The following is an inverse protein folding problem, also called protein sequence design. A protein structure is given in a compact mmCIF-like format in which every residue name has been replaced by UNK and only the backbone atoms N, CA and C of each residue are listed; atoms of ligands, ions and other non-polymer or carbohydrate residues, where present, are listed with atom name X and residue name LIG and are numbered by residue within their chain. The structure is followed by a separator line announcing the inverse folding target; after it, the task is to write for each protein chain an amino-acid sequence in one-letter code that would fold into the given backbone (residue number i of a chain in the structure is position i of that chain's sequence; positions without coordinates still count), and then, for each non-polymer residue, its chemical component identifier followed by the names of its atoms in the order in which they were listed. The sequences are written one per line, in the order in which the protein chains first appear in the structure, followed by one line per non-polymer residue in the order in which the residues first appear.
data_IF_285630594546
#
_entry.id   IF_285630594546
#
_cell.length_a   1.000
_cell.length_b   1.000
_cell.length_c   1.000
_cell.angle_alpha   90.00
_cell.angle_beta   90.00
_cell.angle_gamma   90.00
#
_symmetry.space_group_name_H-M   'P 1'
#
loop_
_entity.id
_entity.type
_entity.pdbx_description
1 polymer ?
#
# COMPACT_ATOMS: atom_id res chain seq x y z
N UNK A 1 18.22 35.30 -22.30
CA UNK A 1 19.59 34.92 -22.28
C UNK A 1 18.37 33.59 -22.99
N UNK A 2 18.88 32.83 -24.01
CA UNK A 2 18.60 31.79 -24.87
C UNK A 2 18.10 30.60 -23.64
N UNK A 3 17.15 29.79 -23.88
CA UNK A 3 16.16 29.14 -23.58
C UNK A 3 17.37 27.91 -23.77
N UNK A 4 17.86 27.69 -24.72
CA UNK A 4 18.83 26.92 -24.85
C UNK A 4 20.04 26.53 -23.97
N UNK A 5 20.62 27.89 -23.92
CA UNK A 5 21.91 28.36 -23.60
C UNK A 5 21.35 27.74 -21.93
N UNK A 6 20.92 28.14 -21.54
CA UNK A 6 20.34 27.86 -20.16
C UNK A 6 20.53 26.42 -19.67
N UNK A 7 19.72 25.74 -20.96
CA UNK A 7 19.80 24.04 -20.66
C UNK A 7 21.41 23.42 -20.37
N UNK A 8 21.65 23.59 -21.43
CA UNK A 8 22.92 23.69 -21.93
C UNK A 8 23.38 23.52 -20.47
N UNK A 9 23.77 24.96 -19.83
CA UNK A 9 24.54 25.25 -18.35
C UNK A 9 23.88 24.34 -18.00
N UNK A 10 22.93 23.96 -17.49
CA UNK A 10 22.09 23.02 -16.74
C UNK A 10 22.99 21.46 -16.73
N UNK A 11 23.03 21.51 -18.21
CA UNK A 11 23.50 19.72 -18.17
C UNK A 11 25.12 20.05 -17.90
N UNK A 12 25.94 20.92 -18.51
CA UNK A 12 27.04 20.82 -18.05
C UNK A 12 27.25 21.01 -16.55
N UNK A 13 26.69 21.81 -15.64
CA UNK A 13 26.88 21.24 -14.67
C UNK A 13 26.63 20.16 -14.09
N UNK A 14 25.73 19.70 -14.06
CA UNK A 14 25.01 18.21 -13.86
C UNK A 14 26.38 16.51 -14.28
N UNK A 15 26.70 17.31 -15.30
CA UNK A 15 27.90 16.36 -15.62
C UNK A 15 28.96 16.24 -15.00
N UNK A 16 29.25 17.40 -14.76
CA UNK A 16 30.74 17.91 -14.15
C UNK A 16 30.72 17.14 -12.56
N UNK A 17 29.48 17.40 -11.80
CA UNK A 17 28.91 16.81 -10.87
C UNK A 17 28.88 15.31 -10.74
N UNK A 18 28.34 14.27 -11.66
CA UNK A 18 28.69 13.09 -11.70
C UNK A 18 29.53 12.45 -12.24
N UNK A 19 30.70 13.46 -13.15
CA UNK A 19 32.15 12.97 -13.36
C UNK A 19 32.59 13.47 -11.65
N UNK A 20 32.28 14.25 -10.82
CA UNK A 20 33.15 14.06 -9.73
C UNK A 20 32.70 12.91 -8.78
N UNK A 21 31.22 12.55 -8.87
CA UNK A 21 31.18 11.32 -8.25
C UNK A 21 31.48 10.07 -8.61
N UNK A 22 31.94 10.01 -9.91
CA UNK A 22 32.38 8.83 -10.16
C UNK A 22 34.13 8.67 -10.04
N UNK A 23 34.64 9.65 -8.84
CA UNK A 23 35.49 9.36 -7.90
C UNK A 23 35.54 8.11 -7.27
N UNK A 24 36.92 7.24 -7.21
CA UNK A 24 36.75 6.08 -6.33
C UNK A 24 36.58 6.25 -5.05
N UNK A 25 36.68 7.99 -4.21
CA UNK A 25 35.99 7.65 -3.09
C UNK A 25 34.97 7.59 -2.85
N UNK A 26 34.58 8.76 -3.51
CA UNK A 26 32.59 8.51 -3.46
C UNK A 26 31.64 7.17 -3.75
N UNK A 27 32.06 6.48 -5.49
CA UNK A 27 31.64 4.98 -5.52
C UNK A 27 32.04 4.11 -4.05
N UNK A 28 33.49 4.64 -3.92
CA UNK A 28 33.64 3.04 -3.14
C UNK A 28 33.14 3.60 -1.09
N UNK A 29 32.53 4.86 -0.96
CA UNK A 29 32.16 5.29 0.19
C UNK A 29 33.05 5.02 1.04
N UNK A 30 34.57 5.54 0.51
CA UNK A 30 35.84 5.53 1.58
C UNK A 30 35.91 6.89 1.83
N UNK A 31 35.40 7.75 1.66
CA UNK A 31 35.71 9.11 2.14
C UNK A 31 34.55 9.45 3.59
N UNK A 32 35.39 10.27 4.27
CA UNK A 32 35.15 10.66 5.32
C UNK A 32 33.36 11.04 5.50
N UNK A 33 32.68 10.70 6.41
CA UNK A 33 30.92 11.47 6.46
C UNK A 33 30.43 12.29 5.89
N UNK A 34 31.33 13.32 6.09
CA UNK A 34 30.81 15.00 6.20
C UNK A 34 31.12 14.77 4.06
N UNK A 35 31.96 14.42 4.03
CA UNK A 35 32.48 14.47 2.40
C UNK A 35 31.21 13.60 1.61
N UNK A 36 31.00 12.37 2.13
CA UNK A 36 29.82 11.30 1.39
C UNK A 36 28.66 12.66 1.50
N UNK A 37 28.49 13.38 2.77
CA UNK A 37 27.07 14.08 2.93
C UNK A 37 27.06 15.13 1.71
N UNK A 38 28.54 15.99 1.61
CA UNK A 38 28.25 17.07 0.37
C UNK A 38 28.46 16.07 -1.05
N UNK A 39 28.85 14.67 -0.98
CA UNK A 39 28.31 13.85 -1.99
C UNK A 39 26.98 14.27 -2.61
N UNK A 40 25.88 13.39 -1.87
CA UNK A 40 24.78 13.02 -1.75
C UNK A 40 24.04 14.60 -1.98
N UNK A 41 24.56 15.68 -1.46
CA UNK A 41 24.39 16.90 -1.95
C UNK A 41 24.20 17.60 -3.18
N UNK A 42 25.63 17.61 -3.48
CA UNK A 42 25.79 17.25 -5.18
C UNK A 42 24.99 16.58 -6.03
N UNK A 43 25.05 15.62 -5.76
CA UNK A 43 24.09 14.42 -7.08
C UNK A 43 22.86 14.84 -6.75
N UNK A 44 22.22 15.30 -5.97
CA UNK A 44 20.54 15.31 -5.54
C UNK A 44 20.80 16.97 -6.50
N UNK A 45 21.11 17.97 -6.31
CA UNK A 45 20.90 18.85 -7.34
C UNK A 45 21.48 18.78 -8.56
N UNK A 46 22.30 17.38 -8.69
CA UNK A 46 22.73 17.14 -10.40
C UNK A 46 21.54 16.73 -10.99
N UNK A 47 21.10 15.81 -10.02
CA UNK A 47 19.69 15.46 -10.45
C UNK A 47 18.55 16.19 -10.81
N UNK A 48 18.27 17.14 -10.21
CA UNK A 48 17.15 18.47 -10.06
C UNK A 48 17.47 19.54 -11.15
N UNK A 49 18.76 19.19 -11.44
CA UNK A 49 19.23 19.92 -13.13
C UNK A 49 19.23 19.43 -14.11
N UNK A 50 18.99 18.13 -14.33
CA UNK A 50 18.39 17.36 -15.53
C UNK A 50 17.58 17.10 -15.38
N UNK A 51 16.44 17.03 -14.19
CA UNK A 51 15.13 16.88 -14.32
C UNK A 51 14.56 18.20 -14.93
N UNK A 52 15.07 19.08 -14.09
CA UNK A 52 14.49 20.65 -14.78
C UNK A 52 14.83 21.02 -16.56
N UNK A 53 15.74 20.49 -17.11
CA UNK A 53 16.30 20.26 -18.34
C UNK A 53 15.45 19.44 -18.96
N UNK A 54 15.28 18.10 -18.89
CA UNK A 54 14.03 16.93 -19.51
C UNK A 54 12.73 17.71 -19.74
N UNK A 55 12.13 18.13 -18.12
CA UNK A 55 11.24 18.78 -18.54
C UNK A 55 10.65 20.11 -19.25
N UNK A 56 11.63 20.85 -19.28
CA UNK A 56 11.72 21.76 -20.47
C UNK A 56 11.78 21.61 -21.72
N UNK A 57 12.88 20.05 -22.08
CA UNK A 57 12.91 19.93 -23.52
C UNK A 57 11.52 19.13 -23.76
N UNK A 58 10.88 18.68 -22.74
CA UNK A 58 9.47 17.84 -22.65
C UNK A 58 8.48 18.81 -23.76
N UNK A 59 8.80 19.73 -22.61
CA UNK A 59 7.83 21.14 -22.83
C UNK A 59 7.64 21.73 -24.31
N UNK A 60 9.15 21.79 -24.91
CA UNK A 60 8.66 22.34 -26.02
C UNK A 60 8.14 21.73 -26.75
N UNK A 61 8.63 20.25 -26.93
CA UNK A 61 7.72 18.84 -27.49
C UNK A 61 6.36 18.60 -27.99
N UNK A 62 5.95 18.66 -26.42
CA UNK A 62 4.57 18.49 -26.52
C UNK A 62 4.03 19.59 -26.73
N UNK A 63 4.50 21.17 -26.45
CA UNK A 63 3.63 22.28 -26.26
C UNK A 63 3.06 22.80 -25.54
N UNK A 64 3.02 21.86 -24.15
CA UNK A 64 3.09 22.23 -22.87
C UNK A 64 3.36 21.42 -21.86
N UNK A 65 2.95 22.44 -20.52
CA UNK A 65 4.06 21.90 -19.48
C UNK A 65 4.09 20.38 -19.22
N UNK A 66 5.33 19.83 -19.01
CA UNK A 66 5.73 18.75 -18.89
C UNK A 66 6.29 18.76 -16.97
N UNK A 67 5.77 17.43 -16.42
CA UNK A 67 6.59 17.73 -15.39
C UNK A 67 6.96 15.87 -15.03
N UNK A 68 8.12 15.99 -14.32
CA UNK A 68 8.87 14.51 -14.30
C UNK A 68 8.03 14.12 -12.38
N UNK A 69 7.12 12.49 -12.58
CA UNK A 69 6.80 12.07 -11.58
C UNK A 69 7.63 11.75 -10.65
N UNK A 70 8.43 11.31 -11.07
CA UNK A 70 9.50 10.79 -10.22
C UNK A 70 10.92 11.16 -10.00
N UNK A 71 11.23 11.06 -9.07
CA UNK A 71 12.83 11.86 -8.76
C UNK A 71 12.83 11.86 -7.38
N UNK A 72 14.04 11.87 -6.63
CA UNK A 72 14.48 12.31 -5.16
C UNK A 72 14.32 13.51 -5.08
N UNK A 73 13.40 14.05 -4.13
CA UNK A 73 12.80 15.42 -3.73
C UNK A 73 13.81 15.81 -2.36
N UNK A 74 14.34 14.91 -1.68
CA UNK A 74 15.57 15.58 -0.77
C UNK A 74 16.95 15.00 -1.15
N UNK A 75 17.74 15.22 -0.52
CA UNK A 75 19.16 14.36 -1.05
C UNK A 75 19.47 12.87 -0.10
N UNK A 76 18.85 13.12 0.95
CA UNK A 76 18.33 11.98 1.69
C UNK A 76 17.63 10.53 1.19
N UNK A 77 16.90 10.67 0.10
CA UNK A 77 15.87 9.98 -1.32
C UNK A 77 16.60 9.42 -2.08
N UNK A 78 16.56 8.13 -2.27
CA UNK A 78 16.50 7.82 -3.55
C UNK A 78 15.41 8.07 -4.25
N UNK A 79 14.54 8.07 -4.42
CA UNK A 79 13.46 8.35 -4.89
C UNK A 79 12.05 9.02 -4.53
N UNK A 80 11.34 9.63 -4.97
CA UNK A 80 9.96 10.04 -4.36
C UNK A 80 9.21 10.32 -5.79
N UNK A 81 7.88 9.61 -5.61
CA UNK A 81 6.63 9.78 -6.48
C UNK A 81 6.03 10.99 -5.96
N UNK A 82 6.04 11.82 -7.04
CA UNK A 82 5.12 12.79 -6.80
C UNK A 82 3.13 12.98 -7.55
N UNK A 83 2.37 13.31 -6.21
CA UNK A 83 1.08 13.03 -6.24
C UNK A 83 0.45 13.73 -7.52
N UNK A 84 -0.39 12.47 -8.19
CA UNK A 84 -1.23 13.58 -8.98
C UNK A 84 -2.40 13.76 -8.91
N UNK A 85 -2.77 14.99 -9.06
CA UNK A 85 -4.22 15.16 -8.53
C UNK A 85 -5.73 14.91 -8.82
N UNK A 86 -6.11 14.15 -9.74
CA UNK A 86 -6.88 13.47 -10.43
C UNK A 86 -8.00 13.78 -9.59
N UNK A 87 -8.33 14.15 -8.78
CA UNK A 87 -9.86 14.52 -8.30
C UNK A 87 -10.55 15.89 -8.51
N UNK A 88 -9.43 16.62 -8.39
CA UNK A 88 -9.59 18.49 -8.95
C UNK A 88 -9.14 18.17 -10.16
N UNK A 89 -8.61 17.36 -11.22
CA UNK A 89 -7.74 17.90 -12.60
C UNK A 89 -8.65 17.00 -13.58
N UNK A 90 -9.81 15.85 -12.79
CA UNK A 90 -10.98 14.82 -13.76
C UNK A 90 -10.01 13.74 -14.55
N UNK A 91 -9.41 14.20 -15.62
CA UNK A 91 -8.18 13.48 -16.30
C UNK A 91 -7.31 14.02 -16.46
N UNK A 92 -5.89 13.15 -16.23
CA UNK A 92 -4.41 13.41 -16.76
C UNK A 92 -4.14 12.39 -17.38
N UNK A 93 -3.26 12.96 -18.77
CA UNK A 93 -2.09 12.00 -19.59
C UNK A 93 -0.75 11.96 -19.20
N UNK A 94 -0.61 10.62 -18.42
CA UNK A 94 0.57 9.94 -18.47
C UNK A 94 1.40 9.64 -19.96
N UNK A 95 2.93 10.00 -20.16
CA UNK A 95 3.52 10.12 -20.76
C UNK A 95 4.68 9.17 -20.40
N UNK A 96 4.84 7.84 -20.63
CA UNK A 96 5.75 7.05 -20.46
C UNK A 96 6.90 7.21 -21.83
N UNK A 97 8.25 7.02 -21.64
CA UNK A 97 9.24 7.24 -22.59
C UNK A 97 10.45 5.94 -21.94
N UNK A 98 10.76 5.31 -23.28
CA UNK A 98 11.60 4.65 -23.23
C UNK A 98 13.05 5.21 -23.38
N UNK A 99 14.19 5.95 -22.50
CA UNK A 99 14.88 6.15 -23.19
C UNK A 99 16.43 5.07 -23.70
N UNK A 100 15.99 4.44 -23.79
CA UNK A 100 16.99 2.99 -23.76
C UNK A 100 16.74 2.68 -25.70
N UNK A 101 18.00 2.24 -26.36
CA UNK A 101 17.54 1.77 -28.02
C UNK A 101 17.37 0.72 -28.19
N UNK A 102 16.33 -0.11 -26.71
CA UNK A 102 16.00 -1.45 -27.15
C UNK A 102 14.77 -1.35 -26.56
N UNK A 103 13.84 -2.27 -26.93
CA UNK A 103 12.51 -2.32 -26.15
C UNK A 103 12.46 -2.80 -24.43
N UNK A 104 11.66 -2.03 -24.02
CA UNK A 104 11.84 -2.67 -22.68
C UNK A 104 10.17 -2.75 -22.06
N UNK A 105 10.76 -3.88 -20.88
CA UNK A 105 9.22 -4.10 -20.33
C UNK A 105 9.33 -3.99 -18.68
N UNK A 106 8.73 -2.63 -18.30
CA UNK A 106 8.71 -2.39 -16.43
C UNK A 106 7.44 -1.60 -16.35
N UNK A 107 7.62 -2.20 -15.13
CA UNK A 107 6.34 -1.70 -14.23
C UNK A 107 6.31 -0.66 -13.63
N UNK A 108 4.90 0.80 -13.81
CA UNK A 108 4.76 1.90 -13.74
C UNK A 108 4.62 1.77 -12.81
N UNK A 109 4.72 2.42 -12.15
CA UNK A 109 3.07 2.84 -10.43
C UNK A 109 3.28 4.32 -10.29
N UNK A 110 1.99 4.76 -10.42
CA UNK A 110 1.59 5.95 -10.23
C UNK A 110 1.14 6.51 -8.68
N UNK A 111 1.65 7.59 -8.15
CA UNK A 111 0.85 7.96 -7.11
C UNK A 111 -0.11 9.10 -7.08
N UNK A 112 -1.57 8.79 -6.88
CA UNK A 112 -3.00 9.65 -7.17
C UNK A 112 -3.26 10.34 -6.04
N UNK A 113 -4.12 10.71 -5.43
CA UNK A 113 -4.85 11.47 -4.87
C UNK A 113 -6.59 10.95 -4.59
N UNK A 114 -6.64 9.91 -5.69
CA UNK A 114 -8.13 9.62 -5.18
C UNK A 114 -7.88 7.72 -5.64
N UNK A 115 -8.95 7.19 -4.74
CA UNK A 115 -9.05 5.30 -5.49
C UNK A 115 -10.13 5.46 -6.20
N UNK A 116 -10.63 6.55 -6.89
CA UNK A 116 -11.55 6.58 -7.97
C UNK A 116 -11.35 7.05 -9.06
N UNK A 117 -10.32 6.02 -9.80
CA UNK A 117 -9.73 6.52 -10.81
C UNK A 117 -9.26 5.14 -12.27
N UNK A 118 -9.40 5.64 -12.90
CA UNK A 118 -9.29 4.68 -14.11
C UNK A 118 -8.04 4.77 -15.46
N UNK A 119 -7.39 3.86 -15.91
CA UNK A 119 -6.35 3.83 -16.60
C UNK A 119 -6.83 3.40 -18.23
N UNK A 120 -6.68 4.53 -18.71
CA UNK A 120 -6.61 3.94 -20.52
C UNK A 120 -5.62 4.19 -21.34
N UNK A 121 -5.30 3.40 -22.29
CA UNK A 121 -4.61 3.23 -23.42
C UNK A 121 -5.07 3.22 -24.63
N UNK A 122 -5.32 4.39 -25.19
CA UNK A 122 -6.70 4.70 -26.28
C UNK A 122 -7.91 4.69 -25.53
N UNK A 123 -8.55 3.58 -26.39
CA UNK A 123 -9.73 3.20 -26.12
C UNK A 123 -10.10 1.95 -24.96
N UNK A 124 -8.62 1.33 -24.62
CA UNK A 124 -8.29 0.14 -23.95
C UNK A 124 -8.22 0.72 -22.38
N UNK A 125 -9.19 0.03 -21.75
CA UNK A 125 -8.82 0.37 -20.21
C UNK A 125 -8.17 -0.66 -19.85
N UNK A 126 -7.49 -0.32 -18.95
CA UNK A 126 -6.36 -1.07 -18.96
C UNK A 126 -6.56 -1.34 -17.29
N UNK A 127 -7.09 -2.52 -16.26
CA UNK A 127 -7.29 -2.63 -14.78
C UNK A 127 -5.93 -2.55 -14.34
N UNK A 128 -6.31 -1.83 -13.06
CA UNK A 128 -5.54 -1.48 -12.19
C UNK A 128 -5.62 -2.25 -10.60
N UNK A 129 -5.23 -2.15 -9.57
CA UNK A 129 -4.98 -1.71 -8.44
C UNK A 129 -4.27 -0.74 -7.64
N UNK A 130 -5.65 -0.37 -6.80
CA UNK A 130 -4.97 1.08 -5.75
C UNK A 130 -4.26 0.35 -4.56
N UNK A 131 -3.79 0.86 -4.21
CA UNK A 131 -3.15 0.43 -2.50
C UNK A 131 -2.90 1.73 -2.28
N UNK A 132 -3.19 2.32 -0.59
CA UNK A 132 -2.69 2.99 0.11
C UNK A 132 -1.30 3.29 -0.35
N UNK A 133 -0.71 4.77 -0.33
CA UNK A 133 0.75 5.77 -0.25
C UNK A 133 1.31 5.35 1.30
N UNK A 134 2.12 4.27 1.14
CA UNK A 134 3.10 4.33 2.55
C UNK A 134 4.43 5.02 2.29
N UNK A 135 4.74 5.99 2.70
CA UNK A 135 6.31 6.72 2.79
C UNK A 135 6.69 7.24 4.05
N UNK A 136 7.86 6.25 4.87
CA UNK A 136 9.07 6.35 6.24
C UNK A 136 7.84 5.97 7.08
N UNK A 137 6.99 4.64 6.95
CA UNK A 137 6.34 4.03 7.70
C UNK A 137 4.78 4.66 8.40
N UNK A 138 4.76 5.67 7.00
CA UNK A 138 3.54 6.74 7.36
C UNK A 138 2.75 6.40 6.33
N UNK A 139 1.52 6.05 6.67
CA UNK A 139 0.31 6.24 5.06
C UNK A 139 -0.18 7.56 5.36
N UNK A 140 -0.03 8.25 3.96
CA UNK A 140 -0.47 9.54 3.46
C UNK A 140 -1.86 9.74 3.08
N UNK A 141 -2.70 10.60 3.85
CA UNK A 141 -3.68 10.82 3.99
C UNK A 141 -3.65 11.25 2.50
N UNK A 142 -5.31 10.66 1.95
CA UNK A 142 -5.64 10.57 0.54
C UNK A 142 -4.75 10.78 -0.73
N UNK A 143 -3.86 9.25 -0.71
CA UNK A 143 -2.73 9.09 -1.32
C UNK A 143 -2.65 7.67 -1.92
N UNK A 144 -3.06 7.57 -2.76
CA UNK A 144 -2.52 5.85 -2.92
C UNK A 144 -1.66 5.92 -4.17
N UNK A 145 -1.24 4.27 -4.28
CA UNK A 145 -0.37 3.88 -5.18
C UNK A 145 -0.87 3.31 -6.68
N UNK A 146 -1.08 3.32 -7.74
CA UNK A 146 -1.70 2.87 -8.73
C UNK A 146 -0.94 2.07 -9.39
N UNK A 147 -0.97 0.86 -9.09
CA UNK A 147 0.12 -0.33 -9.87
C UNK A 147 -0.73 -1.51 -11.05
N UNK A 148 -0.11 -1.80 -12.29
CA UNK A 148 -0.97 -2.95 -12.79
C UNK A 148 0.12 -4.19 -12.38
N UNK A 149 -0.32 -5.34 -12.02
CA UNK A 149 -0.61 -6.79 -11.86
C UNK A 149 -0.62 -7.36 -13.31
N UNK A 150 0.51 -8.23 -14.02
CA UNK A 150 0.25 -8.90 -15.40
C UNK A 150 1.02 -9.68 -15.44
N UNK A 151 1.23 -10.62 -16.06
CA UNK A 151 2.17 -11.58 -15.97
C UNK A 151 2.72 -11.20 -17.47
N UNK A 152 4.01 -10.57 -17.73
CA UNK A 152 5.00 -10.13 -18.65
C UNK A 152 5.74 -11.19 -19.03
N UNK A 153 5.95 -11.75 -20.37
CA UNK A 153 6.50 -13.00 -20.92
C UNK A 153 7.68 -12.46 -21.07
N UNK A 154 8.18 -11.15 -20.95
CA UNK A 154 9.64 -10.61 -21.52
C UNK A 154 10.49 -10.93 -20.16
N UNK A 155 9.82 -10.56 -18.72
CA UNK A 155 10.48 -10.53 -17.52
C UNK A 155 10.85 -11.64 -17.16
N UNK A 156 11.36 -11.90 -16.62
CA UNK A 156 12.12 -13.14 -15.91
C UNK A 156 11.37 -14.01 -14.78
N UNK A 157 11.27 -15.33 -14.90
CA UNK A 157 10.24 -15.54 -13.55
C UNK A 157 9.87 -14.40 -12.16
N UNK A 158 11.26 -15.04 -11.62
CA UNK A 158 11.22 -13.78 -10.37
C UNK A 158 10.55 -12.63 -10.83
N UNK A 159 10.37 -11.90 -11.73
CA UNK A 159 10.58 -10.16 -11.84
C UNK A 159 8.97 -10.52 -11.78
N UNK A 160 8.33 -11.96 -12.16
CA UNK A 160 6.88 -11.87 -11.80
C UNK A 160 6.26 -12.41 -10.99
N UNK A 161 6.86 -12.50 -9.47
CA UNK A 161 5.97 -12.56 -8.21
C UNK A 161 6.16 -11.41 -7.86
N UNK A 162 4.94 -11.72 -6.89
CA UNK A 162 4.55 -10.47 -5.97
C UNK A 162 4.72 -10.88 -4.79
N UNK A 163 4.49 -10.04 -3.46
CA UNK A 163 4.20 -10.59 -1.85
C UNK A 163 2.33 -10.71 -2.33
N UNK A 164 2.21 -11.88 -1.28
CA UNK A 164 1.02 -12.36 -1.24
C UNK A 164 0.67 -12.60 0.67
N UNK A 165 0.78 -11.59 1.15
CA UNK A 165 0.81 -11.67 2.24
C UNK A 165 -0.38 -11.85 3.28
N UNK A 166 -1.25 -12.13 2.83
CA UNK A 166 -2.82 -12.86 3.27
C UNK A 166 -3.68 -13.07 1.98
N UNK A 167 -3.55 -12.47 1.25
CA UNK A 167 -4.75 -13.17 0.01
C UNK A 167 -4.27 -12.67 -1.09
N UNK A 168 -4.95 -12.99 -2.13
CA UNK A 168 -5.12 -12.82 -3.29
C UNK A 168 -6.28 -12.87 -4.06
N UNK A 169 -6.87 -12.12 -5.15
CA UNK A 169 -7.93 -12.27 -5.53
C UNK A 169 -7.98 -12.37 -7.76
N UNK A 170 -8.61 -13.42 -8.42
CA UNK A 170 -8.49 -13.61 -9.22
C UNK A 170 -10.32 -13.14 -9.82
N UNK A 171 -9.99 -12.18 -10.84
CA UNK A 171 -11.51 -11.93 -11.02
C UNK A 171 -11.98 -11.91 -12.75
N UNK A 172 -12.83 -12.22 -13.50
CA UNK A 172 -13.57 -12.19 -14.49
C UNK A 172 -14.77 -11.39 -14.53
N UNK A 173 -15.32 -11.78 -15.64
CA UNK A 173 -16.75 -10.70 -15.96
C UNK A 173 -18.12 -11.75 -15.13
N UNK A 174 -17.76 -13.09 -14.92
CA UNK A 174 -18.82 -14.08 -14.10
C UNK A 174 -18.31 -14.58 -12.75
N UNK A 175 -17.17 -14.50 -12.17
CA UNK A 175 -16.28 -15.51 -11.46
C UNK A 175 -15.75 -14.61 -10.59
N UNK A 176 -15.27 -14.49 -9.48
CA UNK A 176 -14.74 -14.25 -8.70
C UNK A 176 -13.84 -15.28 -7.61
N UNK A 177 -12.44 -15.24 -7.91
CA UNK A 177 -12.03 -16.44 -6.95
C UNK A 177 -11.14 -15.49 -5.83
N UNK A 178 -11.10 -15.56 -4.25
CA UNK A 178 -10.30 -15.15 -3.52
C UNK A 178 -9.86 -16.58 -2.72
N UNK A 179 -8.63 -16.26 -2.93
CA UNK A 179 -7.68 -17.47 -2.45
C UNK A 179 -7.35 -16.56 -0.68
N UNK A 180 -7.09 -17.44 0.35
CA UNK A 180 -6.68 -16.56 1.80
C UNK A 180 -5.40 -17.83 1.83
N UNK A 181 -4.60 -16.94 2.78
CA UNK A 181 -3.58 -17.90 3.31
C UNK A 181 -3.35 -17.32 4.67
N UNK A 182 -2.58 -18.05 6.16
CA UNK A 182 -2.68 -17.61 7.31
C UNK A 182 -1.16 -17.01 7.38
N UNK A 183 0.00 -17.49 6.33
CA UNK A 183 1.51 -17.11 6.19
C UNK A 183 1.58 -16.28 5.22
N UNK A 184 2.91 -15.69 5.12
CA UNK A 184 3.11 -14.28 3.72
C UNK A 184 3.71 -15.30 2.88
N UNK A 185 3.33 -15.59 1.29
CA UNK A 185 4.38 -16.04 0.11
C UNK A 185 4.60 -15.35 -0.89
N UNK A 186 5.15 -15.63 -1.55
CA UNK A 186 5.35 -15.08 -2.74
C UNK A 186 4.49 -16.10 -3.97
N UNK A 187 3.26 -14.61 -4.92
CA UNK A 187 2.59 -15.48 -5.80
C UNK A 187 3.05 -14.82 -7.34
N UNK A 188 2.93 -15.59 -8.06
CA UNK A 188 2.75 -15.04 -9.77
C UNK A 188 1.46 -15.52 -10.22
N UNK A 189 0.80 -14.09 -10.84
CA UNK A 189 -0.39 -14.71 -12.14
C UNK A 189 0.26 -15.66 -13.34
N UNK A 190 0.15 -16.86 -13.41
CA UNK A 190 -0.25 -17.31 -15.12
C UNK A 190 -1.16 -17.33 -15.87
N UNK A 191 -0.80 -17.59 -17.17
CA UNK A 191 -1.91 -17.53 -18.28
C UNK A 191 -3.10 -18.42 -17.72
N UNK A 192 -2.57 -19.68 -17.03
CA UNK A 192 -3.65 -20.56 -16.88
C UNK A 192 -4.29 -20.25 -15.61
N UNK A 193 -3.65 -19.45 -14.40
CA UNK A 193 -3.98 -19.58 -13.00
C UNK A 193 -3.01 -18.77 -12.37
N UNK A 194 -3.29 -19.13 -11.00
CA UNK A 194 -1.69 -18.60 -10.21
C UNK A 194 -0.45 -19.87 -9.46
N UNK A 195 0.56 -19.21 -9.49
CA UNK A 195 1.40 -20.19 -8.74
C UNK A 195 2.00 -19.10 -7.87
N UNK A 196 2.16 -20.40 -6.67
CA UNK A 196 2.09 -19.93 -5.28
C UNK A 196 3.57 -20.89 -4.40
N UNK A 197 4.77 -20.11 -4.19
CA UNK A 197 5.46 -20.38 -3.91
C UNK A 197 5.39 -20.69 -2.39
N UNK A 198 4.98 -21.81 -2.07
CA UNK A 198 5.32 -22.88 -0.66
C UNK A 198 6.26 -22.28 0.45
N UNK A 199 7.59 -23.04 -0.21
CA UNK A 199 8.80 -22.87 0.69
C UNK A 199 10.18 -22.74 -0.78
N UNK A 200 10.97 -22.58 0.38
CA UNK A 200 12.43 -22.74 -0.43
C UNK A 200 13.45 -23.16 -0.08
N UNK A 201 14.49 -24.05 -0.69
CA UNK A 201 15.96 -24.09 -0.24
C UNK A 201 16.68 -23.66 -1.04
N UNK A 202 17.97 -23.30 -0.56
CA UNK A 202 18.85 -22.01 -0.98
C UNK A 202 20.58 -23.13 -0.54
N UNK A 203 21.15 -23.71 -1.36
CA UNK A 203 22.69 -24.07 -0.88
C UNK A 203 23.51 -22.78 -1.28
N UNK A 204 23.56 -21.27 -1.87
CA UNK A 204 24.29 -20.84 -1.96
C UNK A 204 23.80 -19.26 -1.86
N UNK A 205 24.57 -18.79 -1.10
CA UNK A 205 24.52 -17.01 -1.11
C UNK A 205 24.17 -16.33 -2.05
N UNK A 206 23.01 -15.34 -1.75
CA UNK A 206 22.85 -14.58 -3.01
C UNK A 206 23.86 -12.82 -2.78
N UNK A 207 24.87 -13.13 -1.97
CA UNK A 207 25.96 -11.92 -2.07
C UNK A 207 25.00 -10.22 -1.37
N UNK A 208 24.12 -10.59 -0.92
CA UNK A 208 22.97 -9.57 -0.22
C UNK A 208 23.48 -9.51 1.32
N UNK A 209 24.67 -10.03 1.85
CA UNK A 209 25.16 -9.88 3.20
C UNK A 209 24.88 -10.51 4.19
N UNK A 210 23.75 -11.93 3.98
CA UNK A 210 24.21 -13.28 4.98
C UNK A 210 25.09 -13.67 4.91
N UNK A 211 25.59 -13.91 3.70
CA UNK A 211 26.99 -14.96 3.74
C UNK A 211 26.67 -16.02 3.32
N UNK A 212 27.91 -16.91 3.14
CA UNK A 212 27.68 -18.64 3.34
C UNK A 212 27.66 -19.39 3.84
N UNK A 213 28.04 -18.79 5.42
CA UNK A 213 27.80 -19.79 6.40
C UNK A 213 26.73 -20.98 6.53
N UNK A 214 27.01 -22.11 7.33
CA UNK A 214 25.64 -22.79 7.31
C UNK A 214 23.80 -22.11 8.01
N UNK A 215 24.31 -21.43 8.62
CA UNK A 215 22.99 -20.36 9.31
C UNK A 215 22.55 -18.81 8.78
N UNK A 216 23.33 -19.05 7.33
CA UNK A 216 22.83 -18.11 6.40
C UNK A 216 22.18 -18.74 5.36
N UNK A 217 22.44 -19.60 5.42
CA UNK A 217 21.49 -20.68 4.15
C UNK A 217 20.26 -21.44 4.76
N UNK A 218 19.01 -21.41 3.63
CA UNK A 218 17.97 -21.79 4.31
C UNK A 218 18.00 -23.36 3.74
N UNK A 219 18.63 -24.29 4.50
CA UNK A 219 18.79 -25.44 4.48
C UNK A 219 18.30 -26.35 5.19
N UNK A 220 17.76 -26.10 5.90
CA UNK A 220 17.35 -26.81 7.29
C UNK A 220 15.65 -26.78 7.50
N UNK A 221 14.81 -27.32 6.06
CA UNK A 221 13.15 -26.97 6.27
C UNK A 221 12.78 -27.69 7.29
N UNK A 222 12.00 -27.01 7.96
CA UNK A 222 11.41 -28.14 9.07
C UNK A 222 10.08 -28.17 8.53
N UNK A 223 8.72 -28.75 9.02
CA UNK A 223 7.21 -29.16 8.62
C UNK A 223 6.74 -28.13 8.96
N UNK A 224 5.86 -27.04 7.96
CA UNK A 224 5.44 -25.92 8.42
C UNK A 224 3.34 -26.11 7.92
N UNK A 225 3.16 -26.09 8.61
CA UNK A 225 1.45 -26.05 8.52
C UNK A 225 0.84 -25.16 7.84
N UNK A 226 0.88 -25.15 6.79
CA UNK A 226 -0.11 -23.68 5.81
C UNK A 226 -1.44 -23.91 5.41
N UNK A 227 -1.92 -23.19 5.67
CA UNK A 227 -3.65 -23.58 5.93
C UNK A 227 -4.04 -22.31 4.67
N UNK A 228 -4.79 -23.24 3.58
CA UNK A 228 -5.23 -22.04 2.88
C UNK A 228 -6.73 -22.24 2.79
N UNK A 229 -8.03 -20.87 2.36
CA UNK A 229 -9.26 -20.82 1.79
C UNK A 229 -9.42 -20.52 0.36
N UNK A 230 -10.14 -21.52 -0.31
CA UNK A 230 -10.44 -20.79 -1.34
C UNK A 230 -12.40 -20.25 -1.68
N UNK A 231 -12.62 -19.46 -1.78
CA UNK A 231 -13.42 -18.55 -2.44
C UNK A 231 -14.07 -18.69 -3.74
N UNK A 232 -15.16 -19.26 -4.14
CA UNK A 232 -15.49 -19.28 -5.65
C UNK A 232 -17.03 -18.61 -5.57
N UNK A 233 -16.74 -16.93 -5.98
CA UNK A 233 -18.02 -16.30 -6.16
C UNK A 233 -18.85 -16.57 -7.75
N UNK A 234 -19.78 -16.33 -7.73
CA UNK A 234 -20.46 -15.77 -9.21
C UNK A 234 -20.75 -13.84 -9.16
N UNK A 235 -20.40 -13.54 -10.25
CA UNK A 235 -20.24 -11.94 -10.60
C UNK A 235 -22.03 -11.72 -10.67
N UNK A 236 -22.79 -11.23 -10.24
CA UNK A 236 -24.43 -10.80 -9.95
C UNK A 236 -24.53 -9.44 -11.02
N UNK A 237 -23.47 -8.33 -10.96
CA UNK A 237 -23.75 -7.09 -11.31
C UNK A 237 -22.35 -6.64 -11.89
N UNK A 238 -22.16 -6.54 -13.40
CA UNK A 238 -21.53 -5.79 -13.90
C UNK A 238 -20.47 -4.65 -13.24
N UNK A 239 -19.22 -4.96 -13.00
CA UNK A 239 -18.43 -4.26 -12.23
C UNK A 239 -17.84 -2.90 -12.34
N UNK A 240 -18.60 -2.04 -12.12
CA UNK A 240 -18.51 -0.49 -12.41
C UNK A 240 -17.15 0.08 -11.91
N UNK A 241 -16.22 -0.69 -11.46
CA UNK A 241 -14.95 -0.08 -10.74
C UNK A 241 -14.16 -0.99 -11.04
N UNK A 242 -13.69 -0.34 -11.83
CA UNK A 242 -12.07 -1.23 -12.64
C UNK A 242 -10.87 -1.39 -11.77
N UNK A 243 -10.81 -0.70 -10.82
CA UNK A 243 -9.36 -0.44 -9.99
C UNK A 243 -9.29 -0.31 -8.80
N UNK A 244 -10.05 -1.11 -7.71
CA UNK A 244 -10.16 -1.68 -6.92
C UNK A 244 -10.36 -3.25 -6.01
N UNK A 245 -9.74 -4.04 -5.87
CA UNK A 245 -10.21 -5.19 -5.66
C UNK A 245 -10.54 -5.21 -4.09
N UNK A 246 -11.13 -4.32 -3.74
CA UNK A 246 -11.66 -4.91 -2.49
C UNK A 246 -12.54 -6.14 -2.24
N UNK A 247 -12.50 -6.93 -1.27
CA UNK A 247 -12.74 -8.14 -0.92
C UNK A 247 -14.07 -8.25 -0.91
N UNK A 248 -14.92 -8.92 -1.75
CA UNK A 248 -16.63 -9.33 -1.31
C UNK A 248 -16.59 -9.27 0.14
N UNK A 249 -17.64 -8.92 0.34
CA UNK A 249 -18.32 -9.76 2.14
C UNK A 249 -17.90 -10.98 2.69
N UNK A 250 -18.11 -12.10 1.87
CA UNK A 250 -17.83 -13.75 1.77
C UNK A 250 -16.26 -13.28 1.61
N UNK A 251 -15.90 -12.76 0.64
CA UNK A 251 -14.22 -13.01 0.63
C UNK A 251 -13.70 -11.94 1.78
N UNK A 252 -14.10 -11.29 2.57
CA UNK A 252 -13.40 -10.55 3.69
C UNK A 252 -13.72 -11.29 4.79
N UNK A 253 -14.39 -12.18 5.19
CA UNK A 253 -15.04 -13.05 6.28
C UNK A 253 -13.73 -14.50 5.61
N UNK A 254 -13.76 -14.92 4.64
CA UNK A 254 -12.88 -16.06 4.30
C UNK A 254 -11.38 -15.72 5.01
N UNK A 255 -10.49 -14.53 4.27
CA UNK A 255 -9.40 -13.47 5.02
C UNK A 255 -9.52 -13.90 6.46
N UNK A 256 -10.43 -13.22 7.64
CA UNK A 256 -10.43 -13.10 8.42
C UNK A 256 -10.31 -14.29 9.13
N UNK A 257 -11.46 -15.25 8.86
CA UNK A 257 -11.16 -16.77 9.54
C UNK A 257 -10.14 -17.13 9.52
N UNK A 258 -9.52 -17.00 8.90
CA UNK A 258 -7.75 -17.71 8.89
C UNK A 258 -6.74 -16.84 9.93
N UNK A 259 -7.14 -15.70 9.75
CA UNK A 259 -5.83 -14.78 10.50
C UNK A 259 -6.38 -14.70 11.70
N UNK A 260 -7.40 -14.59 11.82
CA UNK A 260 -7.95 -14.20 12.91
C UNK A 260 -9.03 -15.65 13.44
N UNK A 261 -8.35 -17.00 14.22
CA UNK A 261 -8.95 -17.92 14.75
C UNK A 261 -9.75 -17.92 15.73
N UNK A 262 -11.08 -18.06 16.33
CA UNK A 262 -11.52 -18.11 17.17
C UNK A 262 -10.72 -18.58 18.80
N UNK A 263 -10.47 -17.75 19.99
CA UNK A 263 -9.64 -18.43 20.94
C UNK A 263 -10.66 -19.51 21.92
N UNK A 264 -10.39 -20.96 21.87
CA UNK A 264 -10.78 -21.52 22.60
C UNK A 264 -10.20 -22.27 24.03
N UNK A 265 -10.93 -21.56 25.25
CA UNK A 265 -10.41 -22.03 26.02
C UNK A 265 -11.10 -22.80 27.45
N UNK A 266 -10.66 -23.55 27.91
CA UNK A 266 -11.25 -24.26 29.57
C UNK A 266 -11.24 -23.68 30.58
N UNK A 267 -12.47 -23.54 30.96
CA UNK A 267 -12.84 -22.90 32.64
C UNK A 267 -13.29 -24.05 33.34
N UNK A 268 -13.34 -23.72 34.68
CA UNK A 268 -13.99 -24.17 35.59
C UNK A 268 -15.47 -23.89 36.10
N UNK A 269 -15.96 -22.60 35.35
CA UNK A 269 -17.02 -21.73 35.13
C UNK A 269 -17.38 -21.81 33.92
N UNK A 270 -18.75 -21.26 33.84
CA UNK A 270 -18.83 -20.57 32.15
C UNK A 270 -18.49 -18.88 32.27
N UNK A 271 -17.59 -18.49 31.45
CA UNK A 271 -17.55 -17.57 30.91
C UNK A 271 -18.59 -16.68 30.05
N UNK A 272 -19.41 -15.84 30.82
CA UNK A 272 -20.48 -14.95 30.21
C UNK A 272 -20.06 -14.30 28.96
N UNK A 273 -21.32 -14.16 27.99
CA UNK A 273 -20.92 -13.22 26.55
C UNK A 273 -20.70 -12.35 27.01
N UNK A 274 -19.98 -11.82 25.71
CA UNK A 274 -20.00 -10.34 26.36
C UNK A 274 -20.95 -9.78 25.61
N UNK A 275 -21.43 -8.27 26.65
CA UNK A 275 -22.49 -7.89 26.40
C UNK A 275 -22.69 -6.98 24.93
N UNK A 276 -22.31 -7.13 23.65
CA UNK A 276 -22.49 -7.14 22.48
C UNK A 276 -24.26 -6.67 22.30
N UNK A 277 -24.71 -5.58 21.68
CA UNK A 277 -26.29 -6.16 20.98
C UNK A 277 -26.26 -5.86 19.71
N UNK A 278 -25.00 -4.99 19.29
CA UNK A 278 -24.63 -5.12 17.59
C UNK A 278 -23.57 -5.07 17.52
N UNK A 279 -23.56 -5.21 16.23
CA UNK A 279 -22.18 -5.82 15.79
C UNK A 279 -21.71 -4.64 14.37
N UNK A 280 -20.27 -4.68 14.50
CA UNK A 280 -19.48 -3.45 13.18
C UNK A 280 -20.08 -4.00 11.87
N UNK A 281 -20.04 -3.24 10.51
CA UNK A 281 -20.56 -3.72 9.31
C UNK A 281 -19.26 -4.37 9.09
N UNK A 282 -18.87 -6.00 7.78
CA UNK A 282 -17.50 -6.42 7.50
C UNK A 282 -16.75 -5.84 7.03
N UNK A 283 -16.73 -4.58 6.70
CA UNK A 283 -15.58 -3.80 6.16
C UNK A 283 -15.02 -3.19 7.20
N UNK A 284 -15.55 -3.21 8.29
CA UNK A 284 -14.95 -2.37 9.56
C UNK A 284 -13.84 -3.46 10.32
N UNK A 285 -12.96 -3.83 10.94
CA UNK A 285 -12.09 -4.38 11.45
C UNK A 285 -11.26 -3.31 12.55
N UNK A 286 -11.50 -4.06 14.07
CA UNK A 286 -11.22 -3.18 15.00
C UNK A 286 -9.86 -4.12 14.92
N UNK A 287 -8.59 -3.15 15.12
CA UNK A 287 -7.76 -3.77 14.66
C UNK A 287 -6.64 -3.82 16.07
N UNK A 288 -6.99 -2.75 17.21
CA UNK A 288 -6.91 -3.02 18.33
C UNK A 288 -7.24 -2.26 19.69
N UNK A 289 -7.13 -2.40 20.70
CA UNK A 289 -7.74 -1.57 21.72
C UNK A 289 -6.76 -2.11 22.85
N UNK A 290 -5.77 -0.86 22.71
CA UNK A 290 -4.44 -0.83 24.17
C UNK A 290 -4.41 0.21 25.08
N UNK A 291 -4.12 -0.25 26.48
CA UNK A 291 -3.86 0.91 27.06
C UNK A 291 -2.65 1.69 26.87
N UNK A 292 -3.24 3.18 27.35
CA UNK A 292 -1.92 4.24 26.84
C UNK A 292 -1.78 5.33 28.41
N UNK A 293 -1.27 6.16 28.62
CA UNK A 293 -0.80 6.84 29.60
C UNK A 293 -2.46 7.44 30.11
N UNK A 294 -2.59 8.24 31.31
CA UNK A 294 -3.66 8.68 31.99
C UNK A 294 -5.16 7.83 32.25
N UNK A 295 -4.63 6.48 32.30
CA UNK A 295 -5.93 5.36 32.51
C UNK A 295 -6.56 5.31 30.92
N UNK A 296 -6.01 6.29 30.18
CA UNK A 296 -6.64 5.90 28.85
C UNK A 296 -6.50 4.43 27.78
N UNK A 297 -7.20 3.86 26.85
CA UNK A 297 -7.12 3.30 25.68
C UNK A 297 -7.10 3.86 24.68
N UNK A 298 -6.27 3.60 23.81
CA UNK A 298 -6.26 3.51 22.13
C UNK A 298 -7.17 2.77 21.70
N UNK A 299 -7.82 3.07 20.78
CA UNK A 299 -9.09 2.14 19.77
C UNK A 299 -8.81 2.38 18.36
N UNK A 300 -8.66 1.44 17.51
CA UNK A 300 -7.78 1.79 15.80
C UNK A 300 -9.13 0.79 15.51
N UNK A 301 -9.86 1.18 14.67
CA UNK A 301 -10.82 0.66 13.53
C UNK A 301 -10.02 1.35 12.20
N UNK A 302 -10.21 -0.18 11.16
CA UNK A 302 -9.52 -0.07 9.90
C UNK A 302 -10.87 0.13 8.99
N UNK A 303 -11.14 0.78 7.92
CA UNK A 303 -12.35 -0.06 6.96
C UNK A 303 -11.53 -0.21 5.90
N UNK A 304 -11.80 -1.68 5.72
CA UNK A 304 -11.00 -2.36 4.49
C UNK A 304 -11.86 -1.91 2.90
N UNK A 305 -12.75 -1.37 3.01
CA UNK A 305 -13.80 -1.13 1.94
C UNK A 305 -14.50 -2.47 1.66
N UNK A 306 -15.51 -2.87 0.79
CA UNK A 306 -16.35 -3.76 0.35
C UNK A 306 -16.21 -3.65 -1.59
N UNK A 307 -16.72 -4.74 -2.16
CA UNK A 307 -16.86 -4.57 -3.00
C UNK A 307 -18.02 -6.05 -3.14
N UNK A 308 -19.71 -4.70 -3.67
CA UNK A 308 -20.79 -5.30 -3.10
C UNK A 308 -21.00 -5.90 -4.60
N UNK A 309 -20.74 -6.21 -5.81
CA UNK A 309 -21.08 -7.16 -7.11
C UNK A 309 -21.43 -8.72 -7.38
N UNK A 310 -21.45 -9.11 -6.12
CA UNK A 310 -21.73 -10.62 -6.46
C UNK A 310 -23.05 -11.13 -5.00
N UNK A 311 -24.14 -11.65 -5.49
CA UNK A 311 -24.92 -12.55 -4.75
C UNK A 311 -24.40 -13.38 -3.41
N UNK A 312 -23.39 -13.62 -2.76
CA UNK A 312 -22.93 -14.29 -1.79
C UNK A 312 -23.64 -13.63 -0.65
N UNK A 313 -24.71 -14.00 -0.08
CA UNK A 313 -25.57 -13.99 1.47
C UNK A 313 -24.19 -14.29 2.25
N UNK A 314 -24.19 -13.27 3.06
CA UNK A 314 -23.14 -13.57 4.44
C UNK A 314 -23.88 -12.20 5.65
N UNK A 315 -23.50 -13.09 6.65
CA UNK A 315 -24.30 -12.58 7.75
C UNK A 315 -24.05 -11.37 8.22
N UNK A 316 -23.20 -10.59 7.35
CA UNK A 316 -22.69 -9.20 7.79
C UNK A 316 -23.83 -8.19 7.49
N UNK A 317 -24.14 -7.48 9.02
CA UNK A 317 -25.31 -6.51 8.82
C UNK A 317 -24.88 -5.80 10.24
N UNK A 318 -25.39 -4.37 9.44
CA UNK A 318 -24.93 -3.10 10.57
C UNK A 318 -24.83 -1.83 10.05
N UNK A 319 -24.77 -0.97 10.98
CA UNK A 319 -24.02 0.73 10.33
C UNK A 319 -22.92 0.70 11.77
N UNK A 320 -22.27 1.14 10.88
CA UNK A 320 -21.05 1.96 11.93
C UNK A 320 -21.29 2.86 12.80
N UNK A 321 -22.19 3.34 12.77
CA UNK A 321 -22.46 4.79 14.17
C UNK A 321 -22.92 3.92 15.41
N UNK A 322 -24.39 3.11 14.60
CA UNK A 322 -25.23 2.20 15.97
C UNK A 322 -24.04 1.24 16.48
N UNK A 323 -23.09 0.35 15.38
CA UNK A 323 -22.36 -0.61 16.06
C UNK A 323 -21.21 -0.01 17.32
N UNK A 324 -20.36 0.85 16.54
CA UNK A 324 -19.61 1.64 17.41
C UNK A 324 -19.90 2.26 18.46
N UNK A 325 -21.05 3.01 18.47
CA UNK A 325 -21.59 3.63 19.88
C UNK A 325 -21.99 2.38 20.99
N UNK A 326 -22.77 1.54 20.54
CA UNK A 326 -23.01 0.26 21.33
C UNK A 326 -21.95 -0.29 21.67
N UNK A 327 -20.88 -0.45 21.13
CA UNK A 327 -19.45 -1.51 21.61
C UNK A 327 -18.86 -0.15 22.58
N UNK A 328 -18.96 0.97 22.69
CA UNK A 328 -17.95 1.73 23.33
C UNK A 328 -19.08 2.17 24.51
N UNK A 329 -20.78 2.12 24.44
CA UNK A 329 -21.13 1.86 26.02
C UNK A 329 -21.06 0.76 26.32
N UNK A 330 -20.95 -0.51 25.57
CA UNK A 330 -20.74 -1.91 26.51
C UNK A 330 -19.38 -1.99 27.24
N UNK A 331 -18.47 -1.12 26.91
CA UNK A 331 -16.89 -1.01 27.47
C UNK A 331 -16.74 0.20 28.58
N UNK A 332 -18.00 0.76 29.18
CA UNK A 332 -18.07 2.03 30.09
C UNK A 332 -17.55 2.81 29.72
N UNK A 333 -17.13 3.60 28.18
CA UNK A 333 -16.41 4.54 27.56
C UNK A 333 -17.25 5.72 28.00
N UNK A 334 -17.17 6.61 28.32
CA UNK A 334 -17.96 8.48 28.56
C UNK A 334 -17.85 9.14 27.02
N UNK A 335 -16.90 9.42 27.29
CA UNK A 335 -15.36 10.25 25.74
C UNK A 335 -15.33 9.52 24.70
N UNK A 336 -14.67 9.68 23.83
CA UNK A 336 -13.67 9.80 22.75
C UNK A 336 -13.27 11.20 22.25
N UNK A 337 -12.26 10.82 21.83
CA UNK A 337 -11.14 11.68 20.96
C UNK A 337 -10.43 11.06 20.11
N UNK A 338 -10.57 12.16 18.73
CA UNK A 338 -9.44 11.26 17.36
C UNK A 338 -8.59 11.75 17.99
N UNK A 339 -7.95 11.13 17.23
CA UNK A 339 -6.18 11.08 17.37
C UNK A 339 -5.65 10.75 16.13
N UNK A 340 -4.13 11.29 16.23
CA UNK A 340 -3.11 10.52 14.90
C UNK A 340 -2.81 9.06 15.47
N UNK A 341 -2.61 8.07 14.45
CA UNK A 341 -2.83 6.44 14.13
C UNK A 341 -1.77 6.19 16.10
N UNK A 342 -0.85 6.68 16.24
CA UNK A 342 -0.20 6.35 17.65
C UNK A 342 -0.66 7.10 19.03
N UNK A 343 -1.64 7.89 18.65
CA UNK A 343 -2.59 8.34 20.24
C UNK A 343 -1.60 9.92 20.39
N UNK A 344 -1.08 10.03 20.20
CA UNK A 344 -0.03 11.20 20.51
C UNK A 344 -0.97 12.91 19.95
N UNK A 345 -0.88 12.84 18.96
CA UNK A 345 -1.76 14.09 18.45
C UNK A 345 -3.14 13.66 18.04
N UNK A 346 -3.94 14.53 18.93
CA UNK A 346 -5.75 14.72 18.90
C UNK A 346 -5.44 15.75 17.34
N UNK A 347 -6.79 15.17 16.97
CA UNK A 347 -7.30 15.97 15.82
C UNK A 347 -8.64 16.52 16.40
N UNK A 348 -9.41 15.41 17.19
CA UNK A 348 -10.63 16.41 17.58
C UNK A 348 -10.40 16.78 19.01
N UNK A 349 -11.83 17.65 19.70
CA UNK A 349 -11.80 18.01 20.92
C UNK A 349 -12.47 16.69 21.79
N UNK A 350 -12.10 16.41 22.81
CA UNK A 350 -13.08 15.27 23.18
C UNK A 350 -13.94 15.27 23.95
N UNK A 351 -15.15 14.51 23.30
CA UNK A 351 -16.70 14.94 23.29
C UNK A 351 -17.32 13.82 23.96
N UNK A 352 -18.57 13.45 24.33
CA UNK A 352 -19.61 12.21 24.59
C UNK A 352 -19.69 11.38 23.81
N UNK A 353 -19.85 9.96 23.58
CA UNK A 353 -19.61 9.06 23.11
C UNK A 353 -21.36 9.53 22.18
N UNK A 354 -22.24 10.02 22.86
CA UNK A 354 -23.40 9.98 22.56
C UNK A 354 -23.79 11.14 21.33
N UNK A 355 -22.70 11.88 21.24
CA UNK A 355 -22.41 13.31 20.72
C UNK A 355 -21.54 12.95 19.84
N UNK A 356 -21.16 11.26 19.23
CA UNK A 356 -19.42 11.77 18.42
C UNK A 356 -20.16 10.43 17.02
N UNK A 357 -20.42 11.18 16.07
CA UNK A 357 -20.66 10.45 14.41
C UNK A 357 -19.03 10.61 13.66
N UNK A 358 -18.95 9.42 13.00
CA UNK A 358 -18.23 9.58 11.85
C UNK A 358 -18.32 8.61 11.27
N UNK A 359 -17.80 8.75 10.20
CA UNK A 359 -17.25 7.90 8.38
C UNK A 359 -16.03 7.93 8.95
N UNK A 360 -15.75 6.81 8.21
CA UNK A 360 -14.31 6.17 7.42
C UNK A 360 -14.62 5.93 6.35
N UNK A 361 -13.70 6.47 5.49
CA UNK A 361 -13.90 6.50 3.48
C UNK A 361 -12.94 4.66 3.74
N UNK A 362 -13.14 3.70 2.42
CA UNK A 362 -12.12 2.75 2.29
C UNK A 362 -10.61 3.35 2.85
N UNK A 363 -10.01 2.04 2.61
CA UNK A 363 -8.43 2.34 3.45
C UNK A 363 -7.94 2.97 4.46
N UNK A 364 -8.80 3.96 5.00
CA UNK A 364 -8.80 4.74 6.38
C UNK A 364 -9.32 4.56 7.83
N UNK A 365 -7.82 4.58 8.68
CA UNK A 365 -7.73 4.55 9.72
C UNK A 365 -8.83 5.62 11.25
N UNK A 366 -9.67 5.38 12.06
CA UNK A 366 -9.86 5.86 12.64
C UNK A 366 -9.62 5.30 14.27
N UNK A 367 -8.53 6.16 15.01
CA UNK A 367 -7.80 6.15 16.11
C UNK A 367 -8.91 7.00 17.61
N UNK A 368 -9.19 6.41 18.08
CA UNK A 368 -9.70 6.82 19.11
C UNK A 368 -9.42 6.98 20.66
N UNK A 369 -9.19 8.02 21.37
CA UNK A 369 -8.39 7.94 22.72
C UNK A 369 -9.97 7.38 23.46
N UNK A 370 -10.19 6.70 24.16
CA UNK A 370 -11.41 6.62 25.01
C UNK A 370 -10.96 6.76 26.87
N UNK A 371 -12.04 7.83 27.41
CA UNK A 371 -12.04 8.28 28.42
C UNK A 371 -13.63 7.22 29.34
N UNK A 372 -13.00 6.10 30.50
CA UNK A 372 -13.95 5.73 30.96
C UNK A 372 -14.47 6.72 32.35
N UNK A 373 -15.85 5.91 32.34
CA UNK A 373 -15.99 6.51 34.14
C UNK A 373 -15.16 5.93 34.80
N UNK A 374 -14.98 7.12 35.84
CA UNK A 374 -14.17 6.97 37.26
C UNK A 374 -14.98 5.89 37.80
#
# INVERSE_FOLDING_TARGET
MNQRVEMELKLQKARRILSLFQHHDAIAGTSRQHVMKDYSLLLHNATQLARSVFESAAAILSGSRVLVLEYPKLPTETETLLEVNIAVLGSVIINVYNSLPYDMEEIVQVRVDTANVSVRNGEEELHGQIEPYIHLGEIAPNSFLLLHRKYHKNLSIPENFYPMPSACVLEDKSKRITLATDVAHGISQLPEGIEILLDRMLNQDDGKGLGSDPDSLPTDLLPVELRFSVLVEAISQAVTDSHSTYHTPAGHLNVQSLLYTPMITISGDVIPPLPFQSVLPCNYQLLTVRPVANGKRLMTIFNNGMACHTNTMTTCSGDLLSGLTSYLRSLNVVKVQETNLVGLKSITEEMPVENYNTSIEPYKFLNLLLTYSS
#
